data_IF_370879202931
#
_entry.id   IF_370879202931
#
_cell.length_a   1.000
_cell.length_b   1.000
_cell.length_c   1.000
_cell.angle_alpha   90.00
_cell.angle_beta   90.00
_cell.angle_gamma   90.00
#
_symmetry.space_group_name_H-M   'P 1'
#
loop_
_entity.id
_entity.type
_entity.pdbx_description
1 polymer ?
#
# COMPACT_ATOMS: atom_id res chain seq x y z
N UNK A 1 6.37 14.83 -31.02
CA UNK A 1 6.42 14.29 -29.71
C UNK A 1 5.03 15.22 -28.68
N UNK A 2 3.73 14.90 -28.20
CA UNK A 2 2.79 15.35 -28.00
C UNK A 2 3.26 16.00 -26.42
N UNK A 3 3.19 17.14 -25.86
CA UNK A 3 2.99 17.35 -24.45
C UNK A 3 2.35 17.36 -24.22
N UNK A 4 1.96 16.38 -22.93
CA UNK A 4 0.73 16.39 -22.07
C UNK A 4 0.08 17.46 -21.56
N UNK A 5 -1.12 17.73 -21.83
CA UNK A 5 -1.91 18.77 -21.16
C UNK A 5 -0.99 19.08 -19.50
N UNK A 6 -0.60 20.73 -19.18
CA UNK A 6 -0.05 20.35 -18.14
C UNK A 6 -0.93 20.55 -16.74
N UNK A 7 -2.69 20.52 -17.00
CA UNK A 7 -3.65 20.41 -15.70
C UNK A 7 -3.50 18.86 -15.41
N UNK A 8 -3.39 18.07 -16.58
CA UNK A 8 -3.63 16.49 -15.91
C UNK A 8 -2.37 15.81 -15.04
N UNK A 9 -0.86 16.24 -15.40
CA UNK A 9 -0.04 16.22 -14.93
C UNK A 9 0.12 16.58 -13.29
N UNK A 10 -0.48 17.98 -12.90
CA UNK A 10 -0.68 18.20 -11.67
C UNK A 10 -1.61 17.81 -10.70
N UNK A 11 -2.67 17.41 -11.45
CA UNK A 11 -3.84 16.71 -10.48
C UNK A 11 -3.31 14.97 -10.48
N UNK A 12 -2.61 14.27 -11.54
CA UNK A 12 -1.78 13.44 -10.76
C UNK A 12 -0.88 13.58 -9.37
N UNK A 13 -0.12 14.59 -9.66
CA UNK A 13 1.11 14.91 -8.62
C UNK A 13 0.36 15.08 -7.36
N UNK A 14 -0.77 15.84 -7.66
CA UNK A 14 -1.50 16.40 -6.38
C UNK A 14 -2.64 15.11 -5.95
N UNK A 15 -2.43 14.00 -6.34
CA UNK A 15 -3.50 12.66 -5.46
C UNK A 15 -2.18 12.26 -5.46
N UNK A 16 -1.33 12.01 -5.57
CA UNK A 16 -0.19 11.21 -5.21
C UNK A 16 0.21 11.76 -3.42
N UNK A 17 0.42 13.64 -3.72
CA UNK A 17 0.74 14.40 -2.46
C UNK A 17 -0.52 14.30 -1.14
N UNK A 18 -2.00 14.05 -1.92
CA UNK A 18 -3.08 13.76 -1.06
C UNK A 18 -3.27 12.51 -0.52
N UNK A 19 -2.46 11.72 -1.14
CA UNK A 19 -2.59 10.00 -0.68
C UNK A 19 -1.10 9.65 0.38
N UNK A 20 -0.05 10.32 0.12
CA UNK A 20 0.38 10.75 1.14
C UNK A 20 0.12 11.15 3.11
N UNK A 21 -0.70 12.78 2.75
CA UNK A 21 -1.35 13.51 3.97
C UNK A 21 -2.76 12.38 4.35
N UNK A 22 -3.28 11.42 3.33
CA UNK A 22 -4.32 10.37 4.11
C UNK A 22 -4.12 10.03 5.08
N UNK A 23 -2.84 9.27 5.28
CA UNK A 23 -2.09 8.08 6.08
C UNK A 23 -2.31 8.76 7.81
N UNK A 24 -2.54 9.98 7.86
CA UNK A 24 -2.02 11.13 9.37
C UNK A 24 -3.90 10.98 9.36
N UNK A 25 -4.93 11.43 8.86
CA UNK A 25 -6.33 11.40 9.09
C UNK A 25 -7.02 9.94 9.49
N UNK A 26 -5.80 8.91 8.88
CA UNK A 26 -6.61 8.09 8.43
C UNK A 26 -6.09 7.40 10.22
N UNK A 27 -5.41 7.54 10.60
CA UNK A 27 -4.81 7.49 12.00
C UNK A 27 -5.44 7.57 12.89
N UNK A 28 -5.63 9.27 12.98
CA UNK A 28 -6.48 9.89 14.09
C UNK A 28 -8.08 9.29 13.38
N UNK A 29 -8.59 8.97 12.92
CA UNK A 29 -10.20 7.96 12.85
C UNK A 29 -9.88 7.00 13.68
N UNK A 30 -9.07 6.08 13.54
CA UNK A 30 -8.59 5.16 14.23
C UNK A 30 -8.25 5.23 15.59
N UNK A 31 -7.51 6.20 15.84
CA UNK A 31 -7.71 6.24 17.66
C UNK A 31 -8.93 7.02 18.01
N UNK A 32 -9.68 7.24 17.22
CA UNK A 32 -11.02 8.50 17.67
C UNK A 32 -11.76 7.02 17.86
N UNK A 33 -11.55 6.12 17.45
CA UNK A 33 -13.01 5.63 17.20
C UNK A 33 -13.98 4.81 15.77
N UNK A 34 -13.55 6.36 15.02
CA UNK A 34 -14.17 6.33 13.80
C UNK A 34 -13.87 5.06 12.76
N UNK A 35 -13.70 4.00 13.02
CA UNK A 35 -13.68 2.99 12.42
C UNK A 35 -14.30 2.79 10.53
N UNK A 36 -15.35 3.36 10.54
CA UNK A 36 -15.79 3.27 9.32
C UNK A 36 -15.07 4.44 8.08
N UNK A 37 -15.08 5.98 9.00
CA UNK A 37 -14.29 6.79 8.67
C UNK A 37 -12.97 6.10 7.74
N UNK A 38 -12.25 5.67 8.89
CA UNK A 38 -10.48 5.30 8.03
C UNK A 38 -10.47 3.98 7.28
N UNK A 39 -11.65 3.26 7.20
CA UNK A 39 -11.92 2.17 5.94
C UNK A 39 -11.90 2.77 5.16
N UNK A 40 -13.01 3.94 4.74
CA UNK A 40 -13.19 4.93 3.53
C UNK A 40 -11.74 5.44 3.31
N UNK A 41 -11.18 6.41 4.17
CA UNK A 41 -9.70 6.66 3.63
C UNK A 41 -8.89 5.75 2.89
N UNK A 42 -8.66 4.73 3.98
CA UNK A 42 -7.76 3.38 3.64
C UNK A 42 -8.16 3.25 1.81
N UNK A 43 -9.80 2.97 1.58
CA UNK A 43 -10.19 2.70 0.31
C UNK A 43 -10.18 3.96 -0.93
N UNK A 44 -10.25 5.29 -0.86
CA UNK A 44 -10.28 6.39 -1.30
C UNK A 44 -8.69 6.17 -1.46
N UNK A 45 -7.77 6.34 -0.54
CA UNK A 45 -6.23 6.02 -0.90
C UNK A 45 -5.83 5.15 -1.80
N UNK A 46 -6.43 3.67 -1.71
CA UNK A 46 -6.39 2.94 -2.84
C UNK A 46 -6.79 2.75 -4.01
N UNK A 47 -7.83 3.80 -3.99
CA UNK A 47 -8.34 4.12 -5.17
C UNK A 47 -7.97 4.87 -6.27
N UNK A 48 -7.32 5.98 -5.11
CA UNK A 48 -6.69 7.43 -6.21
C UNK A 48 -5.17 6.49 -6.75
N UNK A 49 -4.46 5.87 -6.26
CA UNK A 49 -3.42 5.30 -6.47
C UNK A 49 -3.65 4.49 -7.97
N UNK A 50 -5.22 3.70 -8.18
CA UNK A 50 -5.09 3.24 -9.02
C UNK A 50 -5.26 4.04 -10.45
N UNK A 51 -6.22 5.30 -10.27
CA UNK A 51 -6.63 6.26 -10.81
C UNK A 51 -5.46 7.36 -11.23
N UNK A 52 -4.51 7.37 -10.78
CA UNK A 52 -3.47 8.35 -11.30
C UNK A 52 -1.97 7.10 -11.79
N UNK A 53 -2.24 6.52 -11.21
CA UNK A 53 -1.67 5.48 -12.52
C UNK A 53 -2.40 5.47 -13.68
N UNK A 54 -3.48 5.32 -13.75
CA UNK A 54 -4.52 5.06 -15.34
C UNK A 54 -4.13 6.58 -15.87
N UNK A 55 -4.44 7.80 -15.09
CA UNK A 55 -3.78 9.33 -15.53
C UNK A 55 -2.84 9.31 -16.46
N UNK A 56 -2.06 9.22 -15.80
CA UNK A 56 -0.45 8.64 -15.99
C UNK A 56 -0.26 8.62 -17.72
N UNK A 57 -0.58 6.92 -17.28
CA UNK A 57 -0.19 6.58 -18.66
C UNK A 57 -1.34 6.78 -19.68
N UNK A 58 -2.03 7.92 -19.45
CA UNK A 58 -3.38 7.89 -20.55
C UNK A 58 -2.12 9.75 -20.87
N UNK A 59 -1.59 9.93 -19.91
CA UNK A 59 -0.91 11.63 -20.20
C UNK A 59 0.29 11.23 -20.91
N UNK A 60 0.81 9.98 -21.08
CA UNK A 60 2.03 9.79 -22.06
C UNK A 60 3.05 10.12 -20.59
N UNK A 61 2.76 9.55 -19.47
CA UNK A 61 3.71 9.83 -18.42
C UNK A 61 3.64 10.76 -17.36
N UNK A 62 3.75 10.77 -16.04
CA UNK A 62 4.07 11.34 -15.21
C UNK A 62 5.02 12.55 -14.77
N UNK A 63 4.96 13.29 -13.54
CA UNK A 63 6.30 14.32 -13.37
C UNK A 63 6.78 13.42 -12.61
N UNK A 64 8.64 13.77 -13.56
CA UNK A 64 9.09 13.53 -12.25
C UNK A 64 9.77 13.30 -11.06
N UNK A 65 9.38 14.18 -10.61
CA UNK A 65 8.65 14.47 -8.98
C UNK A 65 7.37 13.29 -8.72
N UNK A 66 6.39 13.34 -9.53
CA UNK A 66 5.23 12.67 -9.23
C UNK A 66 5.52 11.12 -9.28
N UNK A 67 6.62 10.68 -10.30
CA UNK A 67 7.42 9.52 -10.46
C UNK A 67 8.78 8.66 -9.10
N UNK A 68 9.17 10.14 -8.36
CA UNK A 68 9.71 9.68 -7.30
C UNK A 68 9.08 9.44 -5.88
N UNK A 69 7.85 10.22 -5.95
CA UNK A 69 7.18 10.38 -4.56
C UNK A 69 6.01 8.95 -4.69
N UNK A 70 5.88 8.42 -5.74
CA UNK A 70 4.69 7.11 -6.17
C UNK A 70 4.90 6.52 -4.85
N UNK A 71 6.62 5.27 -4.93
CA UNK A 71 6.65 4.65 -4.92
C UNK A 71 6.65 5.02 -2.88
N UNK A 72 6.74 5.88 -2.44
CA UNK A 72 7.17 6.38 -0.95
C UNK A 72 5.80 6.28 -0.46
N UNK A 73 4.49 7.06 -0.98
CA UNK A 73 3.18 7.61 -0.26
C UNK A 73 2.72 6.08 -0.44
N UNK A 74 2.43 5.23 -1.14
CA UNK A 74 1.84 4.51 -0.65
C UNK A 74 1.98 3.95 0.05
N UNK A 75 3.69 3.71 0.14
CA UNK A 75 3.98 2.80 1.78
C UNK A 75 3.54 3.60 3.06
N UNK A 76 3.43 5.00 3.20
CA UNK A 76 2.72 5.98 3.85
C UNK A 76 1.71 5.53 4.54
N UNK A 77 0.90 5.54 3.37
CA UNK A 77 -0.83 5.10 3.42
C UNK A 77 -0.92 3.66 4.21
N UNK A 78 -0.14 2.57 3.40
CA UNK A 78 -0.38 1.36 4.31
C UNK A 78 0.15 0.97 5.66
N UNK A 79 1.31 2.11 5.90
CA UNK A 79 2.10 1.98 7.19
C UNK A 79 1.02 2.28 8.22
N UNK A 80 0.04 3.65 7.96
CA UNK A 80 -0.79 3.53 8.62
C UNK A 80 -1.43 2.75 9.73
N UNK A 81 -2.26 1.94 8.99
CA UNK A 81 -3.02 1.24 9.31
C UNK A 81 -2.15 -0.17 9.84
N UNK A 82 -1.20 -0.48 9.63
CA UNK A 82 -0.10 -1.42 9.63
C UNK A 82 0.33 -1.04 11.02
N UNK A 83 0.97 -0.13 11.29
CA UNK A 83 1.52 0.35 12.45
C UNK A 83 0.35 0.00 13.71
N UNK A 84 -0.81 0.99 13.51
CA UNK A 84 -2.23 1.08 14.46
C UNK A 84 -2.26 0.01 14.73
N UNK A 85 -2.82 -1.50 13.97
CA UNK A 85 -3.13 -2.37 14.27
C UNK A 85 -2.07 -3.82 15.01
N UNK A 86 -0.67 -3.31 15.10
CA UNK A 86 0.32 -3.71 15.70
C UNK A 86 0.41 -2.84 17.27
N UNK A 87 -0.38 -1.90 17.38
CA UNK A 87 -0.10 -1.15 18.86
C UNK A 87 -1.24 -1.58 19.71
N UNK A 88 -2.29 -2.09 18.83
CA UNK A 88 -3.74 -2.44 19.47
C UNK A 88 -3.62 -3.74 19.98
N UNK A 89 -3.73 -3.89 21.22
CA UNK A 89 -3.49 -5.81 22.04
C UNK A 89 -4.93 -5.94 22.47
N UNK A 90 -5.76 -4.89 22.35
CA UNK A 90 -7.34 -5.47 22.33
C UNK A 90 -7.85 -5.71 21.12
N UNK A 91 -7.29 -5.44 19.96
CA UNK A 91 -8.17 -5.85 18.86
C UNK A 91 -8.23 -7.46 18.33
N UNK A 92 -8.88 -8.39 18.59
CA UNK A 92 -9.24 -9.20 18.42
C UNK A 92 -8.30 -10.25 16.89
N UNK A 93 -7.49 -9.30 15.91
CA UNK A 93 -6.83 -9.88 15.34
C UNK A 93 -5.64 -9.26 14.63
N UNK A 94 -5.12 -8.71 16.19
CA UNK A 94 -3.96 -7.88 16.20
C UNK A 94 -2.97 -8.67 15.19
N UNK A 95 -1.90 -7.76 14.79
CA UNK A 95 -0.80 -8.01 13.51
C UNK A 95 0.59 -8.24 14.49
N UNK A 96 1.04 -8.82 14.75
CA UNK A 96 2.53 -9.41 15.30
C UNK A 96 3.51 -7.88 15.01
N UNK A 97 4.06 -7.03 15.89
CA UNK A 97 4.82 -5.95 15.81
C UNK A 97 6.16 -6.73 14.75
N UNK A 98 6.53 -7.61 14.70
CA UNK A 98 7.42 -8.29 14.29
C UNK A 98 7.34 -8.24 12.80
N UNK A 99 5.75 -8.80 12.40
CA UNK A 99 5.84 -9.08 10.99
C UNK A 99 5.24 -7.91 10.07
N UNK A 100 4.64 -6.98 10.86
CA UNK A 100 4.47 -5.98 10.34
C UNK A 100 5.81 -4.74 9.67
N UNK A 101 6.79 -5.23 10.99
CA UNK A 101 8.16 -4.46 11.17
C UNK A 101 8.84 -5.24 9.77
N UNK A 102 8.97 -6.67 9.56
CA UNK A 102 9.58 -6.98 8.48
C UNK A 102 9.14 -6.52 6.91
N UNK A 103 7.52 -6.48 6.85
CA UNK A 103 6.83 -5.86 5.78
C UNK A 103 7.26 -4.61 5.45
N UNK A 104 7.70 -3.49 6.72
CA UNK A 104 7.82 -2.16 6.35
C UNK A 104 9.34 -2.55 6.03
N UNK A 105 10.05 -2.96 6.59
CA UNK A 105 11.77 -2.67 6.45
C UNK A 105 11.59 -3.12 5.13
N UNK A 106 11.08 -4.68 4.37
CA UNK A 106 11.33 -4.65 3.23
C UNK A 106 10.63 -4.19 2.06
N UNK A 107 9.40 -3.18 2.67
CA UNK A 107 8.80 -2.11 1.41
C UNK A 107 9.77 -1.24 1.40
N UNK A 108 10.63 -0.66 2.29
CA UNK A 108 11.06 0.30 2.14
C UNK A 108 12.45 0.39 1.56
N UNK A 109 13.60 -1.19 2.00
CA UNK A 109 14.60 -1.59 1.12
C UNK A 109 14.42 -1.67 -0.31
N UNK A 110 13.86 -2.33 -0.58
CA UNK A 110 13.21 -2.87 -1.82
C UNK A 110 12.64 -1.25 -2.78
N UNK A 111 12.01 -0.60 -2.28
CA UNK A 111 12.41 0.71 -2.85
C UNK A 111 12.79 1.76 -3.17
N UNK A 112 14.08 2.14 -1.94
CA UNK A 112 15.12 2.13 -2.08
C UNK A 112 16.56 1.70 -2.95
N UNK A 113 16.22 0.68 -3.17
CA UNK A 113 16.76 0.22 -3.81
C UNK A 113 16.28 0.21 -5.64
N UNK A 114 15.26 -0.01 -5.90
CA UNK A 114 14.57 0.37 -6.99
C UNK A 114 15.04 2.52 -7.45
N UNK A 115 14.64 2.49 -6.50
CA UNK A 115 14.97 4.00 -6.39
C UNK A 115 16.36 4.73 -7.71
N UNK A 116 17.16 3.67 -7.55
CA UNK A 116 18.64 3.70 -7.28
C UNK A 116 19.12 3.41 -8.59
N UNK A 117 18.50 2.30 -9.10
CA UNK A 117 18.45 1.51 -9.95
C UNK A 117 18.20 2.30 -11.36
N UNK A 118 19.45 2.45 -12.22
CA UNK A 118 18.73 2.48 -13.59
C UNK A 118 17.88 1.51 -14.48
N UNK A 119 16.78 1.28 -13.97
CA UNK A 119 16.02 0.09 -14.95
C UNK A 119 15.68 -0.45 -14.22
N UNK A 120 14.51 -0.09 -13.34
CA UNK A 120 13.12 -0.93 -13.02
C UNK A 120 12.63 -1.74 -13.67
N UNK A 121 12.87 -3.10 -14.00
CA UNK A 121 11.80 -3.85 -14.65
C UNK A 121 10.84 -4.05 -14.97
N UNK A 122 10.10 -4.72 -15.48
CA UNK A 122 8.31 -4.62 -15.09
C UNK A 122 7.95 -4.99 -13.98
N UNK A 123 7.18 -4.81 -13.42
CA UNK A 123 6.31 -5.66 -11.44
C UNK A 123 6.60 -6.73 -12.30
N UNK A 124 6.67 -8.00 -10.87
CA UNK A 124 6.48 -9.22 -11.46
C UNK A 124 5.11 -9.52 -10.86
N UNK A 125 4.49 -10.53 -11.29
CA UNK A 125 3.20 -10.98 -10.97
C UNK A 125 2.81 -11.07 -9.56
N UNK A 126 3.84 -12.05 -9.35
CA UNK A 126 4.18 -11.73 -7.46
C UNK A 126 4.32 -10.14 -7.02
N UNK A 127 4.96 -9.36 -7.87
CA UNK A 127 5.15 -8.27 -6.69
C UNK A 127 3.36 -7.56 -6.44
N UNK A 128 2.57 -7.26 -7.92
CA UNK A 128 1.14 -6.97 -7.85
C UNK A 128 0.24 -8.14 -7.13
N UNK A 129 0.62 -9.66 -7.76
CA UNK A 129 -0.58 -9.95 -6.19
C UNK A 129 -0.36 -10.11 -4.72
N UNK A 130 1.15 -9.57 -4.30
CA UNK A 130 1.37 -9.14 -3.06
C UNK A 130 0.30 -7.87 -2.55
N UNK A 131 0.69 -7.20 -3.48
CA UNK A 131 -0.18 -5.53 -3.16
C UNK A 131 -1.79 -5.69 -2.85
N UNK A 132 -2.22 -6.56 -3.59
CA UNK A 132 -3.36 -6.91 -4.14
C UNK A 132 -4.26 -7.26 -2.87
N UNK A 133 -3.21 -8.25 -2.59
CA UNK A 133 -3.56 -9.13 -1.51
C UNK A 133 -3.47 -8.28 0.01
N UNK A 134 -2.33 -7.34 0.53
CA UNK A 134 -1.93 -6.53 1.70
C UNK A 134 -2.83 -5.67 1.44
N UNK A 135 -3.18 -4.90 0.40
CA UNK A 135 -4.44 -3.78 0.94
C UNK A 135 -5.94 -4.95 1.06
N UNK A 136 -6.39 -5.78 0.52
CA UNK A 136 -7.63 -6.40 0.78
C UNK A 136 -7.33 -6.89 2.06
N UNK A 137 -6.29 -7.54 2.74
CA UNK A 137 -6.11 -7.76 4.23
C UNK A 137 -6.41 -6.79 5.24
N UNK A 138 -5.97 -5.30 4.75
CA UNK A 138 -6.04 -4.39 5.76
C UNK A 138 -7.44 -3.84 5.13
N UNK A 139 -8.23 -3.72 4.13
CA UNK A 139 -9.79 -3.49 4.23
C UNK A 139 -10.44 -3.95 5.22
N UNK A 140 -10.12 -5.71 4.82
CA UNK A 140 -11.07 -6.64 5.85
C UNK A 140 -10.75 -6.85 7.67
N UNK A 141 -9.06 -6.46 7.68
CA UNK A 141 -9.22 -6.11 9.01
C UNK A 141 -9.28 -4.91 9.21
N UNK A 142 -9.70 -4.02 9.15
CA UNK A 142 -10.18 -2.66 9.41
C UNK A 142 -11.83 -2.56 9.19
N UNK A 143 -12.57 -3.71 8.80
CA UNK A 143 -13.89 -3.92 8.70
C UNK A 143 -14.66 -3.54 9.92
N UNK A 144 -15.48 -2.15 9.60
CA UNK A 144 -16.13 -1.61 11.23
C UNK A 144 -17.02 -2.49 11.67
N UNK A 145 -16.95 -2.88 12.74
CA UNK A 145 -17.84 -3.69 13.29
C UNK A 145 -19.37 -3.44 13.96
N UNK A 146 -19.41 -1.95 12.81
CA UNK A 146 -21.14 -1.58 13.38
C UNK A 146 -21.61 -1.58 12.10
N UNK A 147 -21.17 -1.76 10.88
CA UNK A 147 -21.62 -2.36 9.65
C UNK A 147 -22.33 -3.80 9.57
N UNK A 148 -22.10 -4.69 10.72
CA UNK A 148 -23.30 -5.72 10.91
C UNK A 148 -24.09 -5.84 11.59
N UNK A 149 -24.15 -4.83 12.61
CA UNK A 149 -25.35 -4.42 13.50
C UNK A 149 -26.54 -4.49 12.74
N UNK A 150 -26.35 -3.33 11.95
CA UNK A 150 -27.93 -2.74 11.43
C UNK A 150 -28.65 -3.98 10.69
N UNK A 151 -27.80 -4.92 10.31
CA UNK A 151 -28.43 -5.90 9.73
C UNK A 151 -28.45 -7.40 9.81
N UNK A 152 -28.65 -7.04 11.10
CA UNK A 152 -28.46 -8.79 11.88
C UNK A 152 -27.55 -10.12 11.65
N UNK A 153 -26.07 -9.15 10.99
CA UNK A 153 -24.88 -9.88 10.36
C UNK A 153 -23.83 -9.84 11.48
N UNK A 154 -24.53 -9.77 12.41
CA UNK A 154 -23.57 -9.53 13.70
C UNK A 154 -22.21 -11.07 14.19
N UNK A 155 -22.47 -12.02 13.19
CA UNK A 155 -20.89 -12.88 12.71
C UNK A 155 -20.35 -12.60 11.49
N UNK A 156 -20.35 -11.44 10.47
CA UNK A 156 -19.88 -10.98 9.47
C UNK A 156 -18.96 -10.52 10.02
N UNK A 157 -18.88 -9.14 10.60
CA UNK A 157 -17.41 -7.95 11.08
C UNK A 157 -16.41 -9.23 11.75
N UNK A 158 -16.56 -9.70 12.41
CA UNK A 158 -15.49 -10.79 12.79
C UNK A 158 -15.14 -11.60 11.94
N UNK A 159 -15.92 -12.36 11.18
CA UNK A 159 -15.18 -13.58 10.69
C UNK A 159 -14.95 -12.72 9.24
N UNK A 160 -14.43 -11.25 8.51
CA UNK A 160 -14.04 -10.15 7.53
C UNK A 160 -13.03 -10.08 8.19
N UNK A 161 -12.74 -9.31 9.23
CA UNK A 161 -11.46 -9.56 10.38
C UNK A 161 -10.29 -10.45 10.46
N UNK A 162 -10.88 -12.04 10.41
CA UNK A 162 -10.05 -13.19 10.52
C UNK A 162 -9.91 -13.50 9.23
N UNK A 163 -10.56 -13.59 8.26
CA UNK A 163 -9.99 -13.64 6.62
C UNK A 163 -8.82 -12.25 6.10
N UNK A 164 -9.36 -11.40 6.65
CA UNK A 164 -8.17 -10.03 6.72
C UNK A 164 -6.38 -10.53 7.08
N UNK A 165 -6.77 -11.17 8.62
CA UNK A 165 -5.66 -11.92 8.96
C UNK A 165 -5.05 -13.24 8.42
N UNK A 166 -5.86 -13.72 8.04
CA UNK A 166 -5.33 -14.95 7.04
C UNK A 166 -4.49 -14.66 5.75
N UNK A 167 -5.03 -13.44 5.03
CA UNK A 167 -4.78 -12.64 3.92
C UNK A 167 -3.58 -11.84 4.25
N UNK A 168 -3.01 -11.86 5.50
CA UNK A 168 -1.75 -11.28 5.63
C UNK A 168 -0.77 -11.52 5.00
N UNK A 169 -0.61 -13.06 6.03
CA UNK A 169 0.26 -14.04 5.86
C UNK A 169 1.16 -14.34 4.41
N UNK A 170 -0.17 -14.79 3.86
CA UNK A 170 0.74 -15.16 2.48
C UNK A 170 1.19 -13.70 1.50
N UNK A 171 0.13 -12.30 1.84
CA UNK A 171 1.15 -11.20 1.33
C UNK A 171 2.51 -11.01 1.80
N UNK A 172 2.90 -11.10 3.01
CA UNK A 172 3.71 -11.09 3.77
C UNK A 172 4.88 -12.24 2.87
N UNK A 173 4.50 -13.26 3.17
CA UNK A 173 5.45 -14.57 2.48
C UNK A 173 5.78 -13.74 0.74
N UNK A 174 4.87 -13.39 0.07
CA UNK A 174 5.10 -12.64 -1.51
C UNK A 174 6.01 -12.12 -1.51
N UNK A 175 6.12 -10.65 -0.17
CA UNK A 175 6.14 -9.55 0.10
C UNK A 175 8.16 -9.98 0.29
N UNK A 176 8.45 -10.85 0.48
CA UNK A 176 9.68 -11.58 1.60
C UNK A 176 10.17 -12.25 0.43
N UNK A 177 9.49 -13.34 0.35
CA UNK A 177 9.81 -14.12 -1.27
C UNK A 177 10.15 -13.29 -2.48
N UNK A 178 9.75 -12.05 -3.05
CA UNK A 178 10.12 -11.23 -4.10
C UNK A 178 10.70 -10.19 -3.62
N UNK A 179 11.77 -10.11 -2.78
CA UNK A 179 12.72 -9.36 -2.34
C UNK A 179 13.94 -10.40 -2.33
N UNK A 180 13.84 -11.46 -2.35
CA UNK A 180 15.27 -12.69 -2.62
C UNK A 180 15.49 -12.17 -3.86
N UNK A 181 14.44 -12.55 -5.07
CA UNK A 181 14.72 -12.22 -6.26
C UNK A 181 15.69 -11.38 -7.01
N UNK A 182 15.21 -9.87 -6.21
CA UNK A 182 16.26 -8.78 -6.48
C UNK A 182 17.50 -8.46 -5.71
N UNK A 183 17.94 -9.51 -4.61
CA UNK A 183 19.02 -9.95 -4.10
C UNK A 183 20.06 -10.83 -5.02
N UNK A 184 19.43 -11.44 -5.57
CA UNK A 184 20.47 -12.43 -6.44
C UNK A 184 20.68 -12.52 -7.97
N UNK A 185 20.42 -11.05 -8.51
CA UNK A 185 20.87 -10.44 -9.86
C UNK A 185 21.75 -9.59 -9.86
N UNK A 186 23.05 -10.78 -9.59
CA UNK A 186 24.39 -9.74 -9.36
C UNK A 186 24.35 -8.73 -11.21
N UNK A 187 24.62 -7.70 -10.16
CA UNK A 187 24.55 -7.09 -11.36
C UNK A 187 25.37 -7.18 -12.78
N UNK A 188 25.44 -6.88 -14.05
CA UNK A 188 26.83 -7.56 -14.86
C UNK A 188 27.86 -6.70 -14.75
N UNK A 189 29.03 -7.14 -14.31
CA UNK A 189 30.30 -6.38 -14.29
C UNK A 189 30.50 -5.58 -15.34
N UNK A 190 30.29 -3.68 -14.78
CA UNK A 190 30.91 -3.32 -15.12
C UNK A 190 31.81 -2.61 -15.97
N UNK A 191 32.91 -3.65 -15.96
CA UNK A 191 34.79 -4.02 -16.07
C UNK A 191 34.60 -4.47 -17.56
N UNK A 192 34.43 -4.02 -18.51
CA UNK A 192 35.04 -4.05 -19.66
C UNK A 192 35.10 -3.08 -20.77
N UNK A 193 35.40 -2.02 -20.43
CA UNK A 193 36.39 -1.34 -21.63
C UNK A 193 37.31 -0.32 -21.13
#
# INVERSE_FOLDING_TARGET
MSRSPAPLRRLADGLTVGRALLGLPLILALSGGAAGLAWWLLLLGGLSDWADGLLARRAGGGSEWGARLDPLTDKILIAAPLLWLAAQPAWPQQLPLWAVWLLLARELLVSGWRSGATGGGPASLAGKAKTVLQFASLLLLLWPATWGADLELGGLPPLLQQLGWWLFWPSLLLALSSAWGYLGVRQPDRTRH
#
